data_IF_576693418357
#
_entry.id   IF_576693418357
#
_cell.length_a   1.000
_cell.length_b   1.000
_cell.length_c   1.000
_cell.angle_alpha   90.00
_cell.angle_beta   90.00
_cell.angle_gamma   90.00
#
_symmetry.space_group_name_H-M   'P 1'
#
loop_
_entity.id
_entity.type
_entity.pdbx_description
1 polymer ?
#
# COMPACT_ATOMS: atom_id res chain seq x y z
N UNK A 1 56.63 -5.21 -56.87
CA UNK A 1 56.53 -5.41 -55.67
C UNK A 1 55.99 -4.70 -54.15
N UNK A 2 55.35 -4.88 -53.59
CA UNK A 2 54.86 -4.04 -52.31
C UNK A 2 54.82 -4.40 -51.30
N UNK A 3 55.61 -4.59 -50.23
CA UNK A 3 55.72 -5.23 -49.12
C UNK A 3 55.54 -4.02 -47.98
N UNK A 4 53.85 -4.13 -47.14
CA UNK A 4 53.80 -5.13 -45.92
C UNK A 4 54.12 -4.12 -45.21
N UNK A 5 53.22 -3.60 -43.85
CA UNK A 5 53.04 -3.59 -42.32
C UNK A 5 53.97 -1.93 -42.26
N UNK A 6 53.08 -1.45 -42.11
CA UNK A 6 52.68 -0.40 -41.20
C UNK A 6 51.54 -0.52 -40.43
N UNK A 7 50.92 -1.58 -39.93
CA UNK A 7 50.06 -1.48 -38.96
C UNK A 7 50.37 -1.00 -37.47
N UNK A 8 50.57 0.33 -37.50
CA UNK A 8 50.54 1.45 -36.11
C UNK A 8 49.31 2.20 -35.99
N UNK A 9 48.84 1.31 -34.76
CA UNK A 9 48.15 2.45 -33.76
C UNK A 9 47.04 2.52 -34.15
N UNK A 10 45.84 2.03 -34.00
CA UNK A 10 43.97 2.79 -33.82
C UNK A 10 44.38 2.56 -32.39
N UNK A 11 44.54 3.18 -31.44
CA UNK A 11 44.35 3.23 -30.38
C UNK A 11 43.70 4.70 -30.09
N UNK A 12 42.87 4.73 -29.53
CA UNK A 12 41.83 6.13 -28.86
C UNK A 12 40.93 6.46 -29.39
N UNK A 13 39.93 6.19 -29.23
CA UNK A 13 38.27 7.36 -29.10
C UNK A 13 37.00 6.48 -28.64
N UNK A 14 37.45 5.48 -27.73
CA UNK A 14 36.27 5.70 -26.89
C UNK A 14 35.64 6.67 -26.72
N UNK A 15 34.86 7.44 -26.77
CA UNK A 15 34.40 8.34 -26.04
C UNK A 15 33.56 8.21 -24.53
N UNK A 16 34.16 8.12 -24.00
CA UNK A 16 33.72 8.00 -22.36
C UNK A 16 32.62 8.98 -22.06
N UNK A 17 31.75 9.22 -22.31
CA UNK A 17 30.63 9.73 -21.94
C UNK A 17 30.67 9.59 -20.25
N UNK A 18 31.04 10.77 -19.51
CA UNK A 18 30.98 10.62 -18.15
C UNK A 18 29.71 11.02 -17.79
N UNK A 19 28.69 10.04 -17.23
CA UNK A 19 27.29 10.09 -16.78
C UNK A 19 27.65 11.02 -16.01
N UNK A 20 26.81 12.24 -16.42
CA UNK A 20 26.55 13.39 -15.36
C UNK A 20 26.15 12.89 -13.87
N UNK A 21 26.90 13.64 -13.07
CA UNK A 21 26.98 13.39 -11.70
C UNK A 21 25.38 13.87 -10.85
N UNK A 22 24.74 14.23 -11.45
CA UNK A 22 23.34 14.58 -11.16
C UNK A 22 22.64 13.68 -11.51
N UNK A 23 22.49 12.60 -12.24
CA UNK A 23 21.62 11.64 -12.66
C UNK A 23 21.69 10.16 -11.34
N UNK A 24 23.44 10.48 -11.35
CA UNK A 24 23.68 9.53 -9.97
C UNK A 24 22.54 9.92 -8.84
N UNK A 25 22.67 11.02 -8.60
CA UNK A 25 21.81 11.45 -7.57
C UNK A 25 20.52 11.41 -7.55
N UNK A 26 20.01 11.46 -8.72
CA UNK A 26 18.53 11.13 -8.88
C UNK A 26 18.24 9.97 -8.69
N UNK A 27 19.22 8.77 -9.01
CA UNK A 27 19.18 7.24 -8.84
C UNK A 27 18.75 7.34 -7.47
N UNK A 28 20.09 7.90 -6.39
CA UNK A 28 19.75 7.38 -4.89
C UNK A 28 18.78 8.02 -4.32
N UNK A 29 18.06 9.04 -4.72
CA UNK A 29 17.10 9.48 -4.48
C UNK A 29 15.24 9.19 -4.34
N UNK A 30 15.85 8.47 -5.83
CA UNK A 30 14.42 7.39 -5.90
C UNK A 30 14.47 6.18 -5.18
N UNK A 31 15.31 5.95 -4.46
CA UNK A 31 15.64 4.55 -3.27
C UNK A 31 15.03 4.75 -2.20
N UNK A 32 14.99 6.05 -1.94
CA UNK A 32 14.55 6.68 -0.27
C UNK A 32 13.85 7.11 -0.11
N UNK A 33 12.33 7.26 -1.18
CA UNK A 33 10.98 7.36 -1.10
C UNK A 33 10.56 6.24 -0.09
N UNK A 34 9.69 6.81 1.15
CA UNK A 34 8.89 5.84 1.64
C UNK A 34 8.18 5.47 1.15
N UNK A 35 7.68 4.09 1.38
CA UNK A 35 6.59 3.70 0.68
C UNK A 35 5.46 3.89 1.70
N UNK A 36 4.44 4.53 1.10
CA UNK A 36 3.26 4.69 1.94
C UNK A 36 2.66 4.02 1.52
N UNK A 37 2.02 3.02 2.64
CA UNK A 37 0.75 1.62 2.51
C UNK A 37 -0.21 2.51 3.02
N UNK A 38 -1.52 2.49 2.02
CA UNK A 38 -2.79 2.99 2.08
C UNK A 38 -3.16 1.79 2.83
N UNK A 39 -4.59 1.82 3.59
CA UNK A 39 -5.30 1.45 3.75
C UNK A 39 -6.56 0.98 2.65
N UNK A 40 -6.89 0.01 2.46
CA UNK A 40 -7.93 -0.26 1.22
C UNK A 40 -9.59 -0.48 1.89
N UNK A 41 -10.36 -0.20 1.46
CA UNK A 41 -11.49 -0.51 1.61
C UNK A 41 -11.72 -1.67 0.76
N UNK A 42 -11.71 -2.37 1.62
CA UNK A 42 -12.18 -4.09 0.60
C UNK A 42 -13.60 -4.36 0.25
N UNK A 43 -14.65 -4.46 0.77
CA UNK A 43 -15.72 -4.57 0.43
C UNK A 43 -17.05 -3.69 2.08
N UNK A 44 -17.85 -3.13 1.36
CA UNK A 44 -19.35 -2.90 1.95
C UNK A 44 -20.36 -3.92 1.47
N UNK A 45 -20.58 -4.15 2.47
CA UNK A 45 -22.13 -4.90 2.42
C UNK A 45 -22.78 -4.15 3.29
N UNK A 46 -24.03 -3.47 1.93
CA UNK A 46 -25.03 -2.23 2.67
C UNK A 46 -26.03 -3.23 2.35
N UNK A 47 -26.41 -4.49 1.77
CA UNK A 47 -27.90 -4.73 1.78
C UNK A 47 -27.46 -6.50 1.99
N UNK A 48 -27.59 -7.16 2.89
CA UNK A 48 -27.32 -8.80 3.15
C UNK A 48 -28.38 -9.25 3.08
N UNK A 49 -28.17 -10.30 2.53
CA UNK A 49 -29.39 -11.11 2.56
C UNK A 49 -30.27 -11.65 3.26
N UNK A 50 -31.64 -11.31 3.36
CA UNK A 50 -32.44 -11.46 4.43
C UNK A 50 -33.10 -10.15 5.63
N UNK A 51 -32.76 -10.16 6.25
CA UNK A 51 -33.56 -9.19 7.66
C UNK A 51 -31.93 -8.21 7.50
N UNK A 52 -32.16 -6.85 7.05
CA UNK A 52 -30.88 -5.90 6.94
C UNK A 52 -30.12 -5.57 8.95
N UNK A 53 -31.03 -5.99 9.59
CA UNK A 53 -30.43 -5.84 11.18
C UNK A 53 -29.22 -6.32 11.40
N UNK A 54 -28.32 -5.61 11.77
CA UNK A 54 -27.06 -6.24 12.31
C UNK A 54 -26.22 -6.87 11.80
N UNK A 55 -26.21 -6.38 9.83
CA UNK A 55 -25.45 -7.48 8.94
C UNK A 55 -24.43 -7.11 8.04
N UNK A 56 -24.69 -5.37 7.84
CA UNK A 56 -23.54 -4.53 7.62
C UNK A 56 -22.47 -4.32 8.27
N UNK A 57 -21.87 -4.36 6.84
CA UNK A 57 -20.33 -4.24 7.80
C UNK A 57 -19.45 -3.44 6.58
N UNK A 58 -18.43 -2.86 6.84
CA UNK A 58 -17.27 -2.42 5.86
C UNK A 58 -15.77 -2.84 6.05
N UNK A 59 -15.18 -3.89 5.37
CA UNK A 59 -14.23 -4.67 5.23
C UNK A 59 -12.84 -3.38 5.01
N UNK A 60 -12.13 -3.44 5.86
CA UNK A 60 -10.78 -2.83 5.77
C UNK A 60 -9.87 -3.87 5.85
N UNK A 61 -8.73 -3.79 4.18
CA UNK A 61 -7.54 -4.46 4.67
C UNK A 61 -6.39 -3.65 4.30
N UNK A 62 -5.18 -4.25 5.57
CA UNK A 62 -4.22 -3.29 5.44
C UNK A 62 -2.75 -4.57 5.00
N UNK A 63 -1.61 -3.92 4.65
CA UNK A 63 -0.52 -4.26 4.38
C UNK A 63 0.35 -4.84 5.29
N UNK A 64 0.06 -3.78 6.62
CA UNK A 64 0.63 -3.83 7.93
C UNK A 64 -0.51 -3.91 9.11
N UNK A 65 -0.40 -4.82 9.95
CA UNK A 65 -1.44 -4.66 11.20
C UNK A 65 -1.47 -3.29 12.34
N UNK A 66 -2.45 -2.75 11.48
CA UNK A 66 -3.11 -1.25 12.09
C UNK A 66 -3.97 -0.90 13.13
N UNK A 67 -4.00 -0.21 13.76
CA UNK A 67 -5.47 -0.11 15.05
C UNK A 67 -5.96 1.51 14.66
N UNK A 68 -7.39 1.07 14.39
CA UNK A 68 -7.46 2.09 14.06
C UNK A 68 -8.45 2.59 14.90
N UNK A 69 -8.32 2.24 16.15
CA UNK A 69 -8.96 3.43 17.13
C UNK A 69 -8.97 4.78 17.48
N UNK A 70 -9.80 5.50 17.72
CA UNK A 70 -10.15 7.01 17.17
C UNK A 70 -9.60 7.42 16.10
N UNK A 71 -9.96 6.52 15.10
CA UNK A 71 -9.83 6.69 13.47
C UNK A 71 -11.47 7.64 13.85
N UNK A 72 -11.55 8.08 12.09
CA UNK A 72 -13.09 8.61 11.98
C UNK A 72 -13.43 8.05 10.53
N UNK A 73 -14.95 7.53 10.81
CA UNK A 73 -15.50 7.16 9.46
C UNK A 73 -16.37 8.49 9.22
N UNK A 74 -16.27 8.77 7.95
CA UNK A 74 -17.51 9.82 7.86
C UNK A 74 -17.97 9.76 6.29
N UNK A 75 -19.25 10.22 6.40
CA UNK A 75 -20.27 10.44 5.06
C UNK A 75 -20.12 12.13 5.07
N UNK A 76 -21.49 12.22 4.05
CA UNK A 76 -21.56 13.98 3.89
C UNK A 76 -22.46 14.35 5.15
N UNK A 77 -22.79 14.08 5.79
CA UNK A 77 -23.85 14.38 7.27
C UNK A 77 -23.11 13.92 8.51
N UNK A 78 -22.57 12.97 8.54
CA UNK A 78 -21.91 12.77 9.74
C UNK A 78 -20.39 11.83 10.39
N UNK A 79 -19.69 12.10 11.45
CA UNK A 79 -18.17 11.62 11.78
C UNK A 79 -18.76 10.77 12.78
N UNK A 80 -18.15 9.52 12.86
CA UNK A 80 -18.14 8.28 14.23
C UNK A 80 -16.57 8.04 14.41
N UNK A 81 -16.76 7.70 15.45
CA UNK A 81 -15.20 7.36 15.56
C UNK A 81 -14.91 6.31 16.18
N UNK A 82 -13.77 5.29 15.59
CA UNK A 82 -14.04 3.62 15.72
C UNK A 82 -13.35 3.36 17.11
N UNK A 83 -14.08 2.25 17.42
CA UNK A 83 -13.74 2.05 19.06
C UNK A 83 -13.25 0.25 18.86
N UNK A 84 -11.73 -0.20 19.09
CA UNK A 84 -11.85 -1.81 19.34
C UNK A 84 -12.84 -2.46 19.82
N UNK A 85 -13.75 -3.05 19.34
CA UNK A 85 -14.47 -4.29 20.26
C UNK A 85 -13.36 -5.37 20.76
N UNK A 86 -13.30 -5.93 19.29
CA UNK A 86 -12.92 -7.13 19.29
C UNK A 86 -10.78 -7.11 18.23
N UNK A 87 -10.02 -7.73 19.75
CA UNK A 87 -8.55 -7.94 18.47
C UNK A 87 -8.38 -8.45 17.84
N UNK A 88 -8.24 -8.95 16.46
CA UNK A 88 -8.26 -10.06 16.07
C UNK A 88 -6.56 -10.24 15.37
N UNK A 89 -5.62 -11.09 14.98
CA UNK A 89 -4.76 -10.64 14.54
C UNK A 89 -4.43 -11.33 13.29
N UNK A 90 -5.26 -10.28 12.15
CA UNK A 90 -5.44 -10.67 10.70
C UNK A 90 -5.11 -9.43 10.12
N UNK A 91 -4.94 -9.69 8.45
CA UNK A 91 -5.02 -8.11 7.77
C UNK A 91 -6.03 -7.72 7.77
N UNK A 92 -7.20 -7.78 8.71
CA UNK A 92 -8.62 -7.44 7.80
C UNK A 92 -9.09 -6.72 9.17
N UNK A 93 -10.08 -5.76 8.99
CA UNK A 93 -10.53 -5.28 9.91
C UNK A 93 -12.28 -4.71 9.35
N UNK A 94 -13.51 -5.57 10.50
CA UNK A 94 -14.67 -5.03 10.20
C UNK A 94 -14.77 -3.81 10.74
N UNK A 95 -15.56 -2.91 10.26
CA UNK A 95 -16.51 -1.89 10.95
C UNK A 95 -17.84 -2.02 10.51
N UNK A 96 -18.45 -2.30 11.73
CA UNK A 96 -19.81 -3.05 12.61
C UNK A 96 -20.77 -1.89 12.61
N UNK A 97 -21.86 -2.31 12.39
CA UNK A 97 -23.39 -1.79 13.07
C UNK A 97 -23.44 -2.22 14.71
N UNK A 98 -24.09 -1.54 15.72
CA UNK A 98 -24.19 -1.18 16.64
C UNK A 98 -24.95 -3.28 16.72
N UNK A 99 -24.82 -3.72 17.52
CA UNK A 99 -25.17 -5.22 17.93
C UNK A 99 -25.14 -6.31 16.82
N UNK A 100 -24.41 -6.14 15.96
CA UNK A 100 -23.72 -7.27 15.00
C UNK A 100 -22.96 -8.03 16.00
N UNK A 101 -23.25 -9.63 15.34
CA UNK A 101 -22.75 -10.86 16.01
C UNK A 101 -21.38 -11.33 14.72
N UNK A 102 -19.93 -10.43 16.17
CA UNK A 102 -19.23 -11.08 16.29
C UNK A 102 -18.57 -12.49 16.23
N UNK A 103 -19.01 -13.14 16.67
CA UNK A 103 -18.97 -14.81 17.37
C UNK A 103 -18.11 -14.98 16.14
N UNK A 104 -16.89 -15.97 16.38
CA UNK A 104 -16.58 -16.81 15.60
C UNK A 104 -15.93 -15.87 14.48
N UNK A 105 -15.87 -14.78 14.07
CA UNK A 105 -15.29 -13.88 12.81
C UNK A 105 -13.81 -13.63 13.49
N UNK A 106 -13.11 -13.93 12.47
CA UNK A 106 -11.31 -13.91 12.20
C UNK A 106 -11.12 -12.95 11.58
N UNK A 107 -11.10 -11.68 12.37
CA UNK A 107 -10.97 -9.95 12.14
C UNK A 107 -11.12 -9.31 13.16
N UNK A 108 -10.38 -8.29 13.15
CA UNK A 108 -10.56 -7.25 14.52
C UNK A 108 -11.67 -6.23 14.47
N UNK A 109 -12.56 -5.93 15.23
CA UNK A 109 -14.15 -5.41 14.87
C UNK A 109 -13.88 -4.14 15.75
N UNK A 110 -14.49 -3.16 14.76
CA UNK A 110 -14.49 -1.62 15.26
C UNK A 110 -15.86 -1.63 15.06
#
# INVERSE_FOLDING_TARGET
>A
MANVLAARRLLACGNKRKLPSCFLFLFVFIFFTPFCAALNINEIMYNPPGDDNNHEFIEIYFEELTNLTNWIIADTSSNDSLSLLQFFNSSYALIVEEDFDYAGVNASIY
#
